data_IF_810853599333
#
_entry.id   IF_810853599333
#
_cell.length_a   1.000
_cell.length_b   1.000
_cell.length_c   1.000
_cell.angle_alpha   90.00
_cell.angle_beta   90.00
_cell.angle_gamma   90.00
#
_symmetry.space_group_name_H-M   'P 1'
#
loop_
_entity.id
_entity.type
_entity.pdbx_description
1 polymer ?
#
# COMPACT_ATOMS: atom_id res chain seq x y z
N UNK A 1 -11.08 -21.99 7.56
CA UNK A 1 -10.27 -21.06 8.20
C UNK A 1 -9.30 -21.10 6.70
N UNK A 2 -9.79 -21.73 5.85
CA UNK A 2 -8.78 -21.10 4.59
C UNK A 2 -9.48 -20.90 4.04
N UNK A 3 -10.66 -20.35 3.86
CA UNK A 3 -11.66 -19.39 3.56
C UNK A 3 -11.31 -17.90 3.71
N UNK A 4 -11.22 -17.91 4.83
CA UNK A 4 -11.27 -16.81 5.49
C UNK A 4 -9.96 -16.23 5.06
N UNK A 5 -8.97 -16.89 5.14
CA UNK A 5 -7.72 -16.41 4.54
C UNK A 5 -7.27 -16.17 3.28
N UNK A 6 -8.00 -16.71 2.19
CA UNK A 6 -8.13 -16.36 0.80
C UNK A 6 -8.72 -15.34 0.85
N UNK A 7 -10.21 -14.85 1.42
CA UNK A 7 -10.69 -13.53 1.60
C UNK A 7 -10.16 -12.85 1.98
N UNK A 8 -9.30 -12.76 3.16
CA UNK A 8 -8.28 -11.74 3.25
C UNK A 8 -7.42 -11.36 2.33
N UNK A 9 -6.56 -11.90 1.69
CA UNK A 9 -5.58 -12.15 0.67
C UNK A 9 -6.23 -11.45 -0.61
N UNK A 10 -7.43 -11.58 -0.93
CA UNK A 10 -7.93 -10.66 -1.94
C UNK A 10 -8.82 -9.61 -1.45
N UNK A 11 -9.11 -8.96 -0.13
CA UNK A 11 -9.52 -7.91 -0.02
C UNK A 11 -7.85 -7.09 0.32
N UNK A 12 -6.76 -7.62 0.51
CA UNK A 12 -5.75 -7.18 1.38
C UNK A 12 -5.13 -6.53 -0.33
N UNK A 13 -5.22 -7.19 -1.59
CA UNK A 13 -4.79 -6.78 -2.63
C UNK A 13 -5.29 -5.88 -3.19
N UNK A 14 -6.79 -5.88 -2.88
CA UNK A 14 -8.09 -4.63 -3.60
C UNK A 14 -7.54 -3.63 -3.25
N UNK A 15 -7.19 -3.58 -1.97
CA UNK A 15 -7.15 -2.17 -0.95
C UNK A 15 -5.75 -1.86 -1.14
N UNK A 16 -4.57 -2.49 -1.93
CA UNK A 16 -3.43 -2.29 -2.23
C UNK A 16 -3.47 -1.84 -3.46
N UNK A 17 -4.31 -2.12 -4.10
CA UNK A 17 -4.38 -1.43 -5.36
C UNK A 17 -4.88 -0.12 -5.64
N UNK A 18 -5.82 -0.08 -4.74
CA UNK A 18 -6.34 1.46 -4.48
C UNK A 18 -5.59 2.87 -3.85
N UNK A 19 -4.61 1.85 -2.87
CA UNK A 19 -3.94 3.01 -2.43
C UNK A 19 -2.87 2.96 -3.22
N UNK A 20 -2.35 2.02 -3.37
CA UNK A 20 -1.26 2.58 -4.62
C UNK A 20 -1.22 3.13 -6.18
N UNK A 21 -2.84 3.26 -6.39
CA UNK A 21 -2.96 4.05 -7.78
C UNK A 21 -3.35 5.42 -7.21
N UNK A 22 -4.07 5.78 -5.83
CA UNK A 22 -4.28 7.15 -5.16
C UNK A 22 -2.69 7.46 -4.84
N UNK A 23 -1.27 6.97 -4.33
CA UNK A 23 -0.41 7.29 -3.56
C UNK A 23 0.71 7.53 -5.29
N UNK A 24 0.40 7.16 -6.28
CA UNK A 24 1.00 7.73 -7.62
C UNK A 24 0.74 8.97 -8.09
N UNK A 25 -0.32 9.27 -7.69
CA UNK A 25 -1.20 10.36 -8.42
C UNK A 25 -0.61 11.67 -7.51
N UNK A 26 -0.33 11.26 -6.37
CA UNK A 26 -0.25 12.51 -5.04
C UNK A 26 1.65 12.36 -5.36
N UNK A 27 2.57 11.45 -5.35
CA UNK A 27 3.72 11.50 -5.29
C UNK A 27 4.41 12.19 -7.10
N UNK A 28 3.38 11.81 -7.92
CA UNK A 28 3.58 11.94 -9.39
C UNK A 28 3.31 12.76 -10.16
N UNK A 29 2.49 13.77 -9.55
CA UNK A 29 1.62 14.86 -9.69
C UNK A 29 2.54 16.10 -10.73
N UNK A 30 3.41 16.48 -9.93
CA UNK A 30 3.96 17.33 -10.10
C UNK A 30 5.16 17.02 -11.02
N UNK A 31 5.59 15.70 -11.02
CA UNK A 31 6.63 15.30 -12.26
C UNK A 31 6.04 15.51 -13.49
N UNK A 32 4.29 14.63 -13.75
CA UNK A 32 3.65 14.57 -14.82
C UNK A 32 3.66 16.12 -15.29
N UNK A 33 3.12 16.68 -14.36
CA UNK A 33 2.31 18.18 -14.56
C UNK A 33 3.30 18.96 -15.06
N UNK A 34 4.73 19.50 -14.65
CA UNK A 34 6.09 19.96 -15.45
C UNK A 34 6.53 19.59 -16.32
N UNK A 35 5.98 18.41 -16.85
CA UNK A 35 6.70 17.92 -17.78
C UNK A 35 7.66 17.53 -17.83
N UNK A 36 8.45 17.11 -16.80
CA UNK A 36 9.54 16.55 -16.50
C UNK A 36 9.52 14.74 -16.87
N UNK A 37 8.56 14.09 -16.64
CA UNK A 37 8.26 12.46 -16.97
C UNK A 37 6.76 12.48 -17.54
N UNK A 38 6.71 11.51 -18.20
CA UNK A 38 5.35 11.24 -18.84
C UNK A 38 4.61 10.41 -18.48
N UNK A 39 3.48 10.14 -18.11
CA UNK A 39 2.51 9.32 -16.98
C UNK A 39 2.71 7.63 -17.54
N UNK A 40 3.65 7.51 -18.33
CA UNK A 40 3.89 5.71 -18.02
C UNK A 40 5.31 5.72 -17.45
N UNK A 41 6.23 6.59 -17.55
CA UNK A 41 7.52 6.35 -16.30
C UNK A 41 7.37 6.33 -15.14
N UNK A 42 6.69 7.59 -14.73
CA UNK A 42 6.11 7.91 -13.21
C UNK A 42 5.02 6.72 -12.95
N UNK A 43 4.38 5.97 -13.50
CA UNK A 43 3.69 4.88 -13.41
C UNK A 43 5.29 3.93 -12.90
N UNK A 44 6.04 3.53 -13.60
CA UNK A 44 6.70 2.43 -13.78
C UNK A 44 7.91 3.11 -12.42
N UNK A 45 8.40 4.25 -12.23
CA UNK A 45 9.17 4.28 -11.26
C UNK A 45 8.72 4.35 -9.86
N UNK A 46 6.87 4.89 -9.68
CA UNK A 46 6.22 4.81 -8.73
C UNK A 46 6.11 3.61 -7.96
N UNK A 47 5.88 2.29 -9.24
CA UNK A 47 5.47 1.12 -8.89
C UNK A 47 6.82 0.90 -8.31
N UNK A 48 8.37 0.92 -8.74
CA UNK A 48 9.20 0.40 -7.84
C UNK A 48 9.74 0.75 -7.13
N UNK A 49 9.58 2.41 -6.70
CA UNK A 49 9.72 3.24 -5.32
C UNK A 49 8.54 2.30 -4.63
N UNK A 50 7.48 2.59 -4.32
CA UNK A 50 7.03 2.08 -3.44
C UNK A 50 6.45 0.89 -3.28
N UNK A 51 6.81 -0.09 -3.79
CA UNK A 51 7.18 -1.60 -3.92
C UNK A 51 8.43 -1.63 -2.62
N UNK A 52 9.91 -0.84 -3.74
CA UNK A 52 10.45 -0.74 -2.48
C UNK A 52 10.25 -0.48 -1.11
N UNK A 53 9.78 0.64 -1.31
CA UNK A 53 10.05 1.02 0.03
C UNK A 53 8.77 0.33 1.12
N UNK A 54 7.61 -0.57 0.62
CA UNK A 54 6.89 -1.07 0.92
C UNK A 54 7.79 -2.32 1.97
N UNK A 55 8.53 -3.35 0.74
CA UNK A 55 9.30 -4.37 1.63
C UNK A 55 10.46 -3.66 2.24
N UNK A 56 10.97 -2.80 2.17
CA UNK A 56 12.39 -1.82 2.88
C UNK A 56 11.83 -1.72 4.45
N UNK A 57 10.69 -0.91 4.61
CA UNK A 57 10.12 -0.53 5.70
C UNK A 57 8.93 -0.20 6.33
N UNK A 58 7.97 -1.10 5.05
CA UNK A 58 6.61 -0.98 5.43
C UNK A 58 6.20 -1.76 6.69
N UNK A 59 7.23 -2.99 7.35
CA UNK A 59 7.34 -3.49 8.59
C UNK A 59 6.78 -2.19 10.11
N UNK A 60 7.24 -1.38 9.98
CA UNK A 60 6.75 -0.44 10.90
C UNK A 60 5.51 0.08 10.94
N UNK A 61 5.18 0.22 9.55
CA UNK A 61 3.91 0.74 9.57
C UNK A 61 2.36 -0.63 10.01
N UNK A 62 3.10 -1.73 9.09
CA UNK A 62 1.92 -2.80 9.53
C UNK A 62 1.86 -3.09 10.84
N UNK A 63 3.53 -2.73 11.90
CA UNK A 63 2.87 -3.07 13.17
C UNK A 63 2.33 -2.79 14.23
N UNK A 64 2.06 -0.80 13.41
CA UNK A 64 1.60 -0.32 14.46
C UNK A 64 0.06 0.09 14.51
N UNK A 65 -0.74 -0.46 12.90
CA UNK A 65 -1.65 -0.78 12.38
C UNK A 65 -2.32 -1.60 13.04
N UNK A 66 -1.31 -2.88 12.97
CA UNK A 66 -2.02 -4.10 13.86
C UNK A 66 -2.68 -4.00 15.26
N UNK A 67 -1.24 -3.11 15.86
CA UNK A 67 -1.55 -2.96 17.38
C UNK A 67 -2.02 -1.92 17.89
N UNK A 68 -2.26 -0.58 17.15
CA UNK A 68 -2.85 0.31 17.43
C UNK A 68 -4.14 1.12 17.11
N UNK A 69 -5.25 -0.16 16.46
CA UNK A 69 -6.62 -0.11 16.03
C UNK A 69 -7.39 -0.48 16.72
N UNK A 70 -6.60 -2.23 16.60
CA UNK A 70 -7.44 -3.33 17.66
C UNK A 70 -7.01 -3.53 18.66
N UNK A 71 -7.56 -3.15 19.95
CA UNK A 71 -6.97 -4.02 21.20
C UNK A 71 -7.32 -5.27 21.26
N UNK A 72 -6.27 -6.58 20.88
CA UNK A 72 -6.02 -7.84 20.74
C UNK A 72 -6.60 -7.98 22.18
N UNK A 73 -7.36 -7.84 23.30
CA UNK A 73 -7.04 -8.23 24.38
C UNK A 73 -8.89 -8.73 24.51
N UNK A 74 -9.25 -7.67 23.67
CA UNK A 74 -10.85 -7.57 23.92
C UNK A 74 -11.44 -8.48 22.88
N UNK A 75 -10.66 -9.70 21.81
CA UNK A 75 -11.37 -11.46 21.67
C UNK A 75 -10.52 -12.05 21.89
N UNK A 76 -9.66 -12.32 23.20
CA UNK A 76 -9.25 -13.68 23.35
C UNK A 76 -9.58 -14.30 24.87
N UNK A 77 -10.81 -14.30 24.68
CA UNK A 77 -11.74 -15.15 25.29
C UNK A 77 -11.95 -16.49 24.89
#
# INVERSE_FOLDING_TARGET
>A
METLIIAAIIIGLYMAWNIGANDVANSMADAVGSKALTIFWAVILAGIFEFAGAVLVGSHVTNTIRKGIIESQVFAQ
#
